data_IF_927673529690
#
_entry.id   IF_927673529690
#
_cell.length_a   1.000
_cell.length_b   1.000
_cell.length_c   1.000
_cell.angle_alpha   90.00
_cell.angle_beta   90.00
_cell.angle_gamma   90.00
#
_symmetry.space_group_name_H-M   'P 1'
#
loop_
_entity.id
_entity.type
_entity.pdbx_description
1 polymer ?
#
# COMPACT_ATOMS: atom_id res chain seq x y z
N UNK A 1 -7.07 -3.94 20.75
CA UNK A 1 -8.18 -5.36 20.94
C UNK A 1 -7.28 -6.34 20.39
N UNK A 2 -6.63 -6.99 20.70
CA UNK A 2 -6.24 -8.28 20.44
C UNK A 2 -7.08 -9.38 20.01
N UNK A 3 -6.76 -10.12 18.66
CA UNK A 3 -8.02 -10.88 17.83
C UNK A 3 -7.89 -12.37 18.87
N UNK A 4 -8.86 -12.80 19.18
CA UNK A 4 -9.21 -14.19 20.05
C UNK A 4 -7.93 -15.16 19.48
N UNK A 5 -7.23 -16.19 20.40
CA UNK A 5 -6.49 -16.77 20.25
C UNK A 5 -7.09 -18.15 18.96
N UNK A 6 -6.90 -18.48 17.71
CA UNK A 6 -7.50 -19.41 17.06
C UNK A 6 -8.17 -18.56 16.18
N UNK A 7 -8.32 -17.07 16.29
CA UNK A 7 -9.05 -16.78 15.36
C UNK A 7 -8.07 -16.48 14.20
N UNK A 8 -8.92 -17.33 12.65
CA UNK A 8 -8.40 -17.11 11.46
C UNK A 8 -8.65 -15.52 10.98
N UNK A 9 -7.82 -14.75 10.59
CA UNK A 9 -7.54 -13.30 10.20
C UNK A 9 -7.34 -12.99 8.45
N UNK A 10 -8.44 -13.22 8.08
CA UNK A 10 -8.25 -13.05 6.66
C UNK A 10 -8.25 -11.48 6.34
N UNK A 11 -7.01 -11.58 5.51
CA UNK A 11 -6.71 -10.25 4.89
C UNK A 11 -8.25 -9.80 4.13
N UNK A 12 -9.14 -8.72 4.65
CA UNK A 12 -10.15 -8.38 3.56
C UNK A 12 -9.65 -8.13 1.84
N UNK A 13 -10.96 -7.90 0.94
CA UNK A 13 -10.63 -7.69 -0.42
C UNK A 13 -10.42 -5.92 -0.44
N UNK A 14 -9.58 -5.80 -1.12
CA UNK A 14 -9.60 -4.15 -1.40
C UNK A 14 -10.91 -3.62 -2.20
N UNK A 15 -11.48 -2.43 -1.51
CA UNK A 15 -12.70 -1.86 -1.37
C UNK A 15 -12.72 -2.13 -3.70
N UNK A 16 -13.95 -1.70 -3.70
CA UNK A 16 -14.72 -1.43 -5.40
C UNK A 16 -14.60 -0.11 -5.28
N UNK A 17 -14.12 0.17 -6.95
CA UNK A 17 -13.99 1.64 -7.09
C UNK A 17 -12.75 2.35 -6.77
N UNK A 18 -11.75 2.03 -6.31
CA UNK A 18 -10.63 2.74 -5.18
C UNK A 18 -9.84 3.20 -6.57
N UNK A 19 -9.29 4.36 -6.41
CA UNK A 19 -7.96 4.65 -7.92
C UNK A 19 -6.56 3.92 -7.28
N UNK A 20 -5.90 3.64 -8.09
CA UNK A 20 -4.49 3.19 -8.43
C UNK A 20 -3.61 4.32 -8.59
N UNK A 21 -2.60 3.97 -8.05
CA UNK A 21 -0.89 4.76 -9.46
C UNK A 21 -0.32 2.73 -8.83
N UNK A 22 0.25 2.96 -10.49
CA UNK A 22 1.63 1.72 -10.68
C UNK A 22 0.38 1.13 -10.99
N UNK A 23 -0.91 0.61 -11.12
CA UNK A 23 -1.71 -0.40 -11.23
C UNK A 23 -3.12 -0.45 -11.40
N UNK A 24 -4.06 -1.06 -12.44
CA UNK A 24 -5.37 -0.69 -12.34
C UNK A 24 -5.86 -0.94 -11.53
N UNK A 25 -6.07 -2.62 -10.85
CA UNK A 25 -6.68 -3.03 -9.75
C UNK A 25 -5.91 -4.05 -9.32
N UNK A 26 -5.74 -4.33 -8.07
CA UNK A 26 -5.17 -5.57 -7.37
C UNK A 26 -6.71 -6.43 -6.21
N UNK A 27 -6.72 -7.71 -6.81
CA UNK A 27 -7.09 -8.65 -6.19
C UNK A 27 -6.87 -9.26 -4.91
N UNK A 28 -7.02 -8.91 -3.75
CA UNK A 28 -6.67 -9.69 -2.53
C UNK A 28 -6.78 -11.74 -2.78
N UNK A 29 -7.53 -11.33 -3.29
CA UNK A 29 -7.82 -13.52 -3.47
C UNK A 29 -7.09 -13.64 -4.75
N UNK A 30 -6.15 -12.76 -5.52
CA UNK A 30 -5.33 -13.27 -6.39
C UNK A 30 -3.84 -13.33 -6.17
N UNK A 31 -3.72 -12.44 -4.70
CA UNK A 31 -2.43 -12.43 -4.53
C UNK A 31 -2.34 -13.61 -3.19
N UNK A 32 -3.58 -13.56 -2.50
CA UNK A 32 -3.03 -14.44 -1.18
C UNK A 32 -3.11 -16.12 -1.99
N UNK A 33 -2.01 -16.89 -1.40
CA UNK A 33 -1.62 -18.66 -2.09
C UNK A 33 -0.62 -18.49 -2.69
N UNK A 34 -0.12 -17.28 -3.87
CA UNK A 34 0.44 -16.89 -4.69
C UNK A 34 1.84 -15.78 -4.08
N UNK A 35 1.98 -15.75 -3.35
CA UNK A 35 2.97 -14.56 -2.96
C UNK A 35 2.43 -14.11 -1.38
N UNK A 36 3.82 -13.70 -0.99
CA UNK A 36 4.04 -12.88 0.39
C UNK A 36 3.30 -11.43 0.45
N UNK A 37 2.09 -11.26 0.71
CA UNK A 37 1.89 -9.87 0.65
C UNK A 37 1.90 -8.70 1.79
N UNK A 38 2.80 -7.73 1.78
CA UNK A 38 2.97 -6.76 2.34
C UNK A 38 1.90 -5.47 2.06
N UNK A 39 1.22 -5.11 3.10
CA UNK A 39 0.41 -4.16 2.91
C UNK A 39 0.72 -2.85 4.10
N UNK A 40 1.51 -1.71 3.67
CA UNK A 40 1.58 -0.65 3.76
C UNK A 40 0.75 0.64 4.19
N UNK A 41 0.08 1.14 5.41
CA UNK A 41 -0.82 1.97 5.36
C UNK A 41 0.32 3.12 5.06
N UNK A 42 0.16 4.32 4.25
CA UNK A 42 1.25 5.41 4.54
C UNK A 42 0.19 7.03 4.66
N UNK A 43 1.31 8.01 4.26
CA UNK A 43 0.93 9.40 4.42
C UNK A 43 2.11 9.85 3.64
N UNK A 44 1.69 10.82 2.52
CA UNK A 44 2.62 11.24 1.75
C UNK A 44 3.56 12.36 2.44
N UNK A 45 2.46 12.69 3.74
CA UNK A 45 2.53 14.39 4.28
C UNK A 45 3.46 13.85 5.71
N UNK A 46 3.43 12.71 6.22
CA UNK A 46 3.87 12.02 7.61
C UNK A 46 5.02 11.68 7.82
N UNK A 47 5.93 12.39 8.47
CA UNK A 47 7.33 12.31 8.65
C UNK A 47 7.80 10.94 8.80
N UNK A 48 6.69 10.12 9.91
CA UNK A 48 7.24 8.38 10.40
C UNK A 48 7.11 7.75 8.90
N UNK A 49 5.86 8.12 8.00
CA UNK A 49 6.24 6.98 6.70
C UNK A 49 7.18 7.57 5.55
N UNK A 50 7.66 8.74 5.53
CA UNK A 50 9.07 9.06 5.23
C UNK A 50 10.11 8.35 5.41
N UNK A 51 10.19 8.01 7.02
CA UNK A 51 11.34 6.90 7.63
C UNK A 51 11.14 5.82 7.08
N UNK A 52 10.36 5.16 6.98
CA UNK A 52 10.29 3.74 6.68
C UNK A 52 9.77 3.44 4.94
N UNK A 53 10.06 4.19 4.35
CA UNK A 53 9.71 4.69 2.65
C UNK A 53 10.86 4.10 2.40
N UNK A 54 12.24 4.31 2.76
CA UNK A 54 13.39 3.37 1.71
C UNK A 54 13.81 2.23 2.31
N UNK A 55 12.75 1.57 3.79
CA UNK A 55 12.80 0.13 3.86
C UNK A 55 12.01 -0.80 2.82
N UNK A 56 10.42 0.00 2.47
CA UNK A 56 9.85 -0.90 2.04
C UNK A 56 9.78 -0.63 0.44
N UNK A 57 10.65 0.04 -0.16
CA UNK A 57 10.62 0.79 -1.24
C UNK A 57 12.47 -0.26 -1.37
N UNK A 58 13.17 -0.52 -0.63
CA UNK A 58 14.18 -1.46 -0.30
C UNK A 58 13.54 -3.00 -0.45
N UNK A 59 12.56 -3.38 0.50
CA UNK A 59 12.47 -5.01 -0.02
C UNK A 59 11.26 -5.07 -1.55
N UNK A 60 10.80 -4.23 -1.81
CA UNK A 60 10.28 -4.21 -2.93
C UNK A 60 11.12 -4.53 -4.08
N UNK A 61 12.30 -4.26 -4.12
CA UNK A 61 13.04 -4.30 -5.10
C UNK A 61 14.00 -5.23 -4.93
N UNK A 62 13.86 -5.62 -3.68
CA UNK A 62 15.01 -6.78 -3.19
C UNK A 62 14.20 -8.12 -3.37
N UNK A 63 12.86 -8.35 -3.32
CA UNK A 63 11.99 -9.62 -3.19
C UNK A 63 10.78 -9.16 -3.94
N UNK A 64 10.35 -8.59 -4.57
CA UNK A 64 9.14 -8.80 -5.97
C UNK A 64 9.73 -9.82 -7.03
N UNK A 65 10.92 -9.92 -6.99
CA UNK A 65 10.87 -11.48 -8.15
C UNK A 65 10.84 -12.72 -6.82
N UNK A 66 11.45 -12.37 -5.77
CA UNK A 66 11.39 -13.45 -4.87
C UNK A 66 9.51 -14.20 -4.18
N UNK A 67 9.15 -13.27 -4.93
CA UNK A 67 7.60 -13.84 -4.42
C UNK A 67 7.02 -12.66 -3.44
N UNK A 68 7.43 -11.32 -3.30
CA UNK A 68 7.11 -10.24 -2.09
C UNK A 68 6.06 -9.56 -2.93
N UNK A 69 5.17 -9.27 -3.07
CA UNK A 69 3.83 -8.24 -3.10
C UNK A 69 3.80 -7.02 -2.33
N UNK A 70 4.30 -5.84 -2.63
CA UNK A 70 4.02 -5.12 -1.62
C UNK A 70 3.52 -3.87 -2.43
N UNK A 71 2.20 -3.49 -1.53
CA UNK A 71 0.69 -2.65 -1.62
C UNK A 71 0.87 -1.47 -0.71
N UNK A 72 0.84 -0.41 -1.27
CA UNK A 72 0.70 0.99 -0.25
C UNK A 72 -0.92 1.05 -0.29
N UNK A 73 -1.09 1.26 0.93
CA UNK A 73 -2.74 2.12 0.85
C UNK A 73 -2.18 3.80 1.40
N UNK A 74 -2.31 4.46 0.25
CA UNK A 74 -1.96 6.21 0.72
C UNK A 74 -3.63 6.44 1.68
N UNK A 75 -3.48 6.38 3.33
CA UNK A 75 -4.83 7.59 3.89
C UNK A 75 -4.65 8.68 4.49
N UNK A 76 -4.31 9.46 3.26
CA UNK A 76 -4.56 10.80 4.51
C UNK A 76 -4.91 11.02 5.45
N UNK A 77 -3.74 12.04 6.27
CA UNK A 77 -4.11 12.47 7.69
C UNK A 77 -4.50 14.29 7.87
N UNK A 78 -4.36 14.43 6.51
CA UNK A 78 -4.77 15.93 5.96
C UNK A 78 -5.72 16.29 4.68
N UNK A 79 -6.20 17.16 4.98
CA UNK A 79 -7.42 17.41 3.90
C UNK A 79 -7.17 17.48 2.27
N UNK A 80 -5.64 18.05 2.46
CA UNK A 80 -5.25 18.23 0.87
C UNK A 80 -4.33 17.04 0.52
N UNK A 81 -4.32 15.73 1.18
CA UNK A 81 -3.79 14.56 0.88
C UNK A 81 -5.03 13.83 -0.03
N UNK A 82 -5.96 14.30 0.64
CA UNK A 82 -7.46 13.47 -0.43
C UNK A 82 -7.54 13.78 -1.95
N UNK A 83 -6.71 15.04 -2.16
CA UNK A 83 -7.26 15.33 -3.30
C UNK A 83 -6.15 14.20 -4.40
N UNK A 84 -6.42 13.23 -5.10
CA UNK A 84 -5.45 12.40 -6.22
C UNK A 84 -4.62 12.79 -7.27
N UNK A 85 -4.90 13.98 -7.20
CA UNK A 85 -4.30 14.59 -8.04
C UNK A 85 -2.43 14.92 -7.37
N UNK A 86 -2.68 15.56 -6.15
CA UNK A 86 -1.66 15.61 -4.58
C UNK A 86 -1.44 14.61 -4.65
N UNK A 87 -2.12 13.71 -4.63
CA UNK A 87 -1.35 11.93 -3.87
C UNK A 87 -0.44 11.60 -4.97
N UNK A 88 -1.22 11.45 -6.19
CA UNK A 88 0.12 10.77 -7.48
C UNK A 88 1.17 11.40 -8.10
N UNK A 89 1.05 13.06 -7.42
CA UNK A 89 2.65 14.11 -7.84
C UNK A 89 3.43 13.20 -6.41
N UNK A 90 2.58 13.27 -5.30
CA UNK A 90 3.93 13.34 -4.05
C UNK A 90 4.08 11.63 -4.31
N UNK A 91 3.28 10.61 -4.49
CA UNK A 91 3.98 9.33 -5.19
C UNK A 91 5.06 8.88 -6.11
N UNK A 92 4.39 9.64 -6.91
CA UNK A 92 5.76 10.14 -8.41
C UNK A 92 7.07 10.36 -7.74
N UNK A 93 6.73 11.87 -7.02
CA UNK A 93 8.02 12.40 -6.60
C UNK A 93 9.04 11.73 -5.41
N UNK A 94 8.27 10.82 -4.75
CA UNK A 94 9.10 9.54 -3.55
C UNK A 94 9.53 8.79 -4.45
N UNK A 95 9.30 8.51 -5.56
CA UNK A 95 10.08 6.93 -6.35
C UNK A 95 9.55 5.87 -6.13
N UNK A 96 7.65 6.08 -5.76
CA UNK A 96 7.36 4.45 -5.07
C UNK A 96 6.97 4.17 -6.47
N UNK A 97 7.46 3.00 -6.44
CA UNK A 97 7.34 2.23 -7.91
C UNK A 97 6.09 1.08 -7.61
N UNK A 98 5.91 0.30 -6.34
CA UNK A 98 5.01 -0.50 -6.16
C UNK A 98 3.48 0.05 -6.34
N UNK A 99 2.52 -0.70 -6.61
CA UNK A 99 1.38 -0.69 -6.66
C UNK A 99 0.87 0.21 -4.89
N UNK A 100 0.04 1.07 -5.12
CA UNK A 100 -0.65 2.06 -4.49
C UNK A 100 -1.75 2.46 -4.67
N UNK A 101 -2.73 1.88 -3.89
CA UNK A 101 -4.41 2.46 -3.86
C UNK A 101 -4.66 3.48 -2.77
N UNK A 102 -5.74 4.47 -3.51
CA UNK A 102 -5.46 5.88 -2.62
C UNK A 102 -6.91 5.85 -1.82
N UNK A 103 -6.90 6.02 -0.52
CA UNK A 103 -7.83 6.34 0.63
C UNK A 103 -7.92 7.24 1.38
N UNK A 104 -8.73 8.09 0.65
CA UNK A 104 -8.72 9.37 1.12
C UNK A 104 -10.03 9.81 2.23
#
# INVERSE_FOLDING_TARGET
>A
MRPPQGADITAPEFPPKMDWVNAAFLRMDRLLGQSCVLVEFFDTARINSLRTLPYVKGWHARYAEHGLRVVGVNSPGYSFGRDPGVARSAIERLGIEHPVVLDP
#
